data_IF_276378842005
#
_entry.id   IF_276378842005
#
_cell.length_a   1.000
_cell.length_b   1.000
_cell.length_c   1.000
_cell.angle_alpha   90.00
_cell.angle_beta   90.00
_cell.angle_gamma   90.00
#
_symmetry.space_group_name_H-M   'P 1'
#
loop_
_entity.id
_entity.type
_entity.pdbx_description
1 polymer ?
#
# COMPACT_ATOMS: atom_id res chain seq x y z
N UNK A 1 11.12 -40.35 -24.01
CA UNK A 1 11.54 -39.30 -22.68
C UNK A 1 11.36 -38.01 -23.32
N UNK A 2 10.03 -37.04 -23.34
CA UNK A 2 9.82 -35.82 -24.01
C UNK A 2 9.88 -35.29 -22.99
N UNK A 3 10.47 -33.78 -22.74
CA UNK A 3 10.80 -32.90 -22.40
C UNK A 3 9.59 -31.90 -22.44
N UNK A 4 8.85 -31.77 -21.65
CA UNK A 4 7.90 -30.26 -21.87
C UNK A 4 8.46 -28.67 -21.36
N UNK A 5 9.20 -27.62 -22.40
CA UNK A 5 9.26 -26.85 -21.51
C UNK A 5 7.68 -26.28 -21.68
N UNK A 6 7.77 -26.08 -20.52
CA UNK A 6 6.44 -24.68 -20.01
C UNK A 6 7.02 -23.15 -20.20
N UNK A 7 6.76 -22.80 -21.21
CA UNK A 7 7.10 -21.38 -21.78
C UNK A 7 5.81 -20.91 -20.74
N UNK A 8 5.47 -19.90 -19.56
CA UNK A 8 4.97 -19.84 -19.27
C UNK A 8 4.84 -18.47 -18.47
N UNK A 9 5.33 -16.84 -18.48
CA UNK A 9 4.59 -15.66 -18.26
C UNK A 9 4.85 -14.64 -19.02
N UNK A 10 4.29 -13.53 -18.62
CA UNK A 10 3.02 -13.33 -17.85
C UNK A 10 1.60 -13.45 -18.07
N UNK A 11 0.67 -14.15 -18.17
CA UNK A 11 -0.38 -13.72 -17.98
C UNK A 11 -1.25 -12.41 -17.35
N UNK A 12 -1.02 -10.93 -18.15
CA UNK A 12 -1.68 -10.41 -17.31
C UNK A 12 -2.95 -10.49 -17.03
N UNK A 13 -3.58 -10.59 -15.48
CA UNK A 13 -4.47 -10.46 -15.56
C UNK A 13 -5.21 -9.16 -14.67
N UNK A 14 -5.98 -8.04 -15.42
CA UNK A 14 -7.03 -6.93 -15.38
C UNK A 14 -8.02 -8.09 -14.72
N UNK A 15 -8.42 -7.27 -13.36
CA UNK A 15 -9.15 -7.90 -12.21
C UNK A 15 -9.58 -6.88 -10.95
N UNK A 16 -9.92 -5.76 -10.94
CA UNK A 16 -11.00 -4.95 -10.35
C UNK A 16 -10.62 -4.90 -8.86
N UNK A 17 -10.18 -3.33 -8.60
CA UNK A 17 -9.85 -2.80 -7.33
C UNK A 17 -8.85 -3.56 -6.32
N UNK A 18 -9.07 -4.89 -6.57
CA UNK A 18 -8.12 -5.74 -5.95
C UNK A 18 -7.03 -5.90 -6.69
N UNK A 19 -6.16 -4.95 -7.69
CA UNK A 19 -5.60 -4.19 -8.54
C UNK A 19 -4.67 -3.13 -8.14
N UNK A 20 -5.53 -2.45 -7.73
CA UNK A 20 -5.11 -1.10 -7.24
C UNK A 20 -3.91 -1.04 -5.88
N UNK A 21 -4.30 -1.01 -5.11
CA UNK A 21 -3.67 -1.22 -3.51
C UNK A 21 -1.97 -2.59 -3.77
N UNK A 22 -2.68 -3.44 -3.95
CA UNK A 22 -1.59 -4.70 -4.63
C UNK A 22 -0.95 -4.56 -5.35
N UNK A 23 -0.95 -3.78 -6.31
CA UNK A 23 -0.11 -4.05 -7.15
C UNK A 23 1.03 -2.11 -7.07
N UNK A 24 0.56 -1.29 -6.40
CA UNK A 24 0.97 -0.07 -6.34
C UNK A 24 2.07 -1.05 -5.04
N UNK A 25 1.56 -1.62 -4.09
CA UNK A 25 2.60 -2.20 -3.05
C UNK A 25 3.75 -3.16 -4.01
N UNK A 26 3.56 -3.82 -4.85
CA UNK A 26 4.60 -4.67 -5.96
C UNK A 26 5.50 -3.41 -6.47
N UNK A 27 5.02 -2.34 -7.15
CA UNK A 27 5.82 -1.32 -7.95
C UNK A 27 6.71 -0.39 -6.87
N UNK A 28 6.09 -0.96 -5.62
CA UNK A 28 7.16 0.07 -4.49
C UNK A 28 7.84 -0.58 -3.71
N UNK A 29 7.56 -1.95 -4.13
CA UNK A 29 8.23 -3.23 -3.22
C UNK A 29 8.11 -3.02 -1.85
N UNK A 30 7.20 -2.68 -1.18
CA UNK A 30 6.10 -1.90 -0.10
C UNK A 30 6.00 -4.02 0.47
N UNK A 31 6.14 -4.32 1.61
CA UNK A 31 5.98 -5.20 2.83
C UNK A 31 4.88 -5.04 2.98
N UNK A 32 3.57 -5.46 3.22
CA UNK A 32 2.48 -4.88 4.38
C UNK A 32 3.06 -5.42 5.41
N UNK A 33 2.75 -4.69 6.76
CA UNK A 33 3.07 -5.11 7.98
C UNK A 33 1.93 -6.05 8.28
N UNK A 34 1.92 -6.79 8.76
CA UNK A 34 0.82 -7.87 9.78
C UNK A 34 -0.04 -7.98 10.15
N UNK A 35 -0.70 -6.96 9.68
CA UNK A 35 -2.37 -6.48 10.07
C UNK A 35 -2.20 -5.70 11.68
N UNK A 36 -1.51 -5.70 12.20
CA UNK A 36 -1.37 -4.92 13.66
C UNK A 36 -2.29 -3.43 13.42
N UNK A 37 -2.80 -3.06 14.30
CA UNK A 37 -4.06 -1.66 14.17
C UNK A 37 -2.64 -1.26 14.36
N UNK A 38 -2.02 0.09 13.75
CA UNK A 38 -1.32 1.21 13.93
C UNK A 38 -2.12 1.80 15.32
N UNK A 39 -1.02 2.16 16.17
CA UNK A 39 -1.30 3.00 17.22
C UNK A 39 -1.88 4.62 17.11
N UNK A 40 -3.06 4.75 17.82
CA UNK A 40 -3.49 6.06 17.24
C UNK A 40 -2.60 7.33 17.45
N UNK A 41 -3.12 8.12 16.68
CA UNK A 41 -2.14 9.21 16.80
C UNK A 41 -2.59 10.49 16.09
N UNK A 42 -2.44 11.82 16.35
CA UNK A 42 -2.88 12.87 15.99
C UNK A 42 -2.10 14.20 15.63
N UNK A 43 -1.68 14.80 14.33
CA UNK A 43 -0.81 15.63 13.94
C UNK A 43 -0.91 17.00 13.55
N UNK A 44 -0.60 18.24 13.54
CA UNK A 44 -1.22 19.35 13.26
C UNK A 44 -0.88 19.13 11.71
N UNK A 45 -1.62 19.52 10.39
CA UNK A 45 -1.66 19.53 9.43
C UNK A 45 -0.81 21.01 8.54
N UNK A 46 -0.52 20.87 7.46
CA UNK A 46 0.24 22.52 7.13
C UNK A 46 -0.81 23.60 7.31
N UNK A 47 -1.68 23.61 7.38
CA UNK A 47 -2.55 24.47 7.30
C UNK A 47 -3.43 24.56 8.94
N UNK A 48 -2.49 23.90 9.83
CA UNK A 48 -2.68 24.37 11.47
C UNK A 48 -3.59 23.63 11.76
N UNK A 49 -4.23 22.88 11.13
CA UNK A 49 -5.67 21.90 11.62
C UNK A 49 -5.23 20.65 12.12
N UNK A 50 -5.65 20.30 13.23
CA UNK A 50 -5.28 19.38 13.87
C UNK A 50 -6.01 17.81 12.99
N UNK A 51 -5.34 16.92 13.06
CA UNK A 51 -5.80 15.65 12.25
C UNK A 51 -5.75 14.27 13.06
N UNK A 52 -6.74 13.40 12.99
CA UNK A 52 -6.35 12.26 13.38
C UNK A 52 -6.32 10.98 12.45
N UNK A 53 -5.37 9.88 12.48
CA UNK A 53 -5.53 8.66 11.85
C UNK A 53 -6.58 8.22 11.66
N UNK A 54 -7.53 8.24 12.37
CA UNK A 54 -8.33 7.35 12.94
C UNK A 54 -10.03 7.86 11.59
N UNK A 55 -9.68 9.59 11.44
CA UNK A 55 -10.67 10.20 10.09
C UNK A 55 -10.33 9.35 8.99
N UNK A 56 -9.50 8.80 9.13
CA UNK A 56 -9.23 8.11 7.35
C UNK A 56 -9.40 6.51 7.34
N UNK A 57 -10.48 5.96 8.69
CA UNK A 57 -10.75 4.78 7.93
C UNK A 57 -11.35 4.03 7.30
N UNK A 58 -11.16 3.06 6.81
CA UNK A 58 -11.63 2.51 5.41
C UNK A 58 -10.81 2.57 4.16
N UNK A 59 -9.96 3.40 4.40
CA UNK A 59 -9.42 4.19 2.82
C UNK A 59 -7.92 3.74 3.14
N UNK A 60 -7.05 3.17 1.88
CA UNK A 60 -5.27 3.40 2.02
C UNK A 60 -5.29 4.47 2.34
N UNK A 61 -4.17 4.36 3.37
CA UNK A 61 -3.36 5.75 3.81
C UNK A 61 -1.96 5.54 3.30
N UNK A 62 -1.16 6.60 2.65
CA UNK A 62 0.03 6.75 3.25
C UNK A 62 0.72 7.42 4.18
N UNK A 63 1.80 7.04 5.27
CA UNK A 63 2.17 7.96 6.20
C UNK A 63 3.55 8.04 5.80
N UNK A 64 4.16 9.52 5.79
CA UNK A 64 5.32 9.76 5.21
C UNK A 64 6.08 10.62 5.90
N UNK A 65 7.36 10.33 6.68
CA UNK A 65 8.14 10.94 7.57
C UNK A 65 9.30 11.52 7.01
N UNK A 66 9.14 13.22 7.15
CA UNK A 66 10.55 13.05 6.86
C UNK A 66 10.82 14.91 7.65
N UNK A 67 12.15 15.43 7.50
CA UNK A 67 12.73 16.15 8.54
C UNK A 67 13.40 17.61 7.58
N UNK A 68 13.18 18.42 7.88
CA UNK A 68 13.94 19.82 7.15
C UNK A 68 14.71 20.07 8.08
N UNK A 69 16.10 20.10 8.05
CA UNK A 69 16.77 20.99 8.59
C UNK A 69 17.04 22.31 8.08
#
# INVERSE_FOLDING_TARGET
>A
SLLLLAWGAPAGGAGGAKDGLQGLLWDFQLVPLDGATPPPFTLESLDGKTVSLGEFRGRPVLVYFWHST
#
